data_IF_646704759088
#
_entry.id   IF_646704759088
#
_cell.length_a   1.000
_cell.length_b   1.000
_cell.length_c   1.000
_cell.angle_alpha   90.00
_cell.angle_beta   90.00
_cell.angle_gamma   90.00
#
_symmetry.space_group_name_H-M   'P 1'
#
loop_
_entity.id
_entity.type
_entity.pdbx_description
1 polymer ?
#
# COMPACT_ATOMS: atom_id res chain seq x y z
N UNK A 1 -4.98 6.58 0.11
CA UNK A 1 -5.02 6.07 -1.22
C UNK A 1 -4.96 4.61 -1.33
N UNK A 2 -5.59 3.51 -2.03
CA UNK A 2 -4.81 2.41 -2.48
C UNK A 2 -3.66 2.76 -3.56
N UNK A 3 -2.31 2.16 -3.00
CA UNK A 3 -1.46 1.73 -3.71
C UNK A 3 -2.13 0.18 -4.71
N UNK A 4 -2.47 -0.06 -5.98
CA UNK A 4 -2.26 -0.82 -6.74
C UNK A 4 -1.86 -0.47 -8.32
N UNK A 5 -0.60 -1.43 -8.37
CA UNK A 5 0.05 -1.06 -9.68
C UNK A 5 -0.86 -1.89 -10.54
N UNK A 6 -1.15 -1.28 -11.94
CA UNK A 6 -1.45 -2.05 -12.95
C UNK A 6 -0.92 -1.64 -14.34
N UNK A 7 0.43 -2.31 -14.16
CA UNK A 7 1.18 -2.49 -15.24
C UNK A 7 3.01 -3.04 -15.33
N UNK A 8 3.58 -2.74 -15.91
CA UNK A 8 4.96 -3.58 -16.10
C UNK A 8 6.00 -2.61 -16.13
N UNK A 9 5.32 -1.37 -16.18
CA UNK A 9 6.23 0.43 -16.79
C UNK A 9 6.59 1.09 -15.08
N UNK A 10 6.20 0.74 -13.79
CA UNK A 10 6.82 1.52 -12.82
C UNK A 10 7.26 0.84 -11.48
N UNK A 11 8.43 0.84 -11.47
CA UNK A 11 8.93 0.56 -10.27
C UNK A 11 8.78 1.98 -9.50
N UNK A 12 8.45 1.88 -8.35
CA UNK A 12 8.07 2.97 -6.95
C UNK A 12 9.40 3.65 -6.74
N UNK A 13 9.20 4.56 -6.63
CA UNK A 13 10.58 5.45 -6.36
C UNK A 13 10.71 5.34 -4.75
N UNK A 14 11.94 4.91 -4.36
CA UNK A 14 12.15 4.60 -3.26
C UNK A 14 13.05 5.23 -2.12
N UNK A 15 13.36 7.00 -2.71
CA UNK A 15 14.22 8.04 -2.22
C UNK A 15 12.98 8.70 -1.06
N UNK A 16 13.64 8.54 0.29
CA UNK A 16 12.21 9.31 1.20
C UNK A 16 12.51 10.50 1.12
N UNK A 17 14.05 11.39 0.83
CA UNK A 17 13.99 12.64 0.72
C UNK A 17 13.10 13.42 -0.22
N UNK A 18 13.44 12.71 -1.52
CA UNK A 18 12.40 12.87 -2.76
C UNK A 18 10.88 12.97 -2.22
N UNK A 19 10.39 11.95 -2.20
CA UNK A 19 9.07 11.29 -1.43
C UNK A 19 8.74 12.03 -0.72
N UNK A 20 9.19 12.85 0.50
CA UNK A 20 9.02 13.81 1.66
C UNK A 20 8.63 14.96 0.96
N UNK A 21 9.02 15.17 -0.49
CA UNK A 21 8.67 16.40 -0.91
C UNK A 21 6.71 16.43 -1.48
N UNK A 22 6.28 15.58 -1.96
CA UNK A 22 5.15 15.28 -2.03
C UNK A 22 3.81 15.11 -1.07
N UNK A 23 4.23 15.24 0.68
CA UNK A 23 2.96 15.22 1.29
C UNK A 23 1.95 13.85 1.18
N UNK A 24 2.91 13.17 1.05
CA UNK A 24 2.19 11.77 1.13
C UNK A 24 0.82 10.93 1.82
N UNK A 25 -0.35 10.86 1.25
CA UNK A 25 -1.24 10.61 2.06
C UNK A 25 -1.76 9.24 2.81
N UNK A 26 -1.96 8.69 3.64
CA UNK A 26 -2.22 7.48 3.84
C UNK A 26 -2.36 6.55 3.22
N UNK A 27 -1.14 5.91 3.24
CA UNK A 27 -1.16 4.62 2.44
C UNK A 27 -1.29 3.21 2.43
N UNK A 28 -2.39 2.45 1.45
CA UNK A 28 -2.63 1.29 2.14
C UNK A 28 -2.03 -0.38 0.67
N UNK A 29 -1.10 -0.93 1.34
CA UNK A 29 -1.18 -1.63 0.38
C UNK A 29 -1.99 -3.24 0.09
N UNK A 30 -1.94 -4.01 -1.11
CA UNK A 30 -2.57 -5.22 -1.02
C UNK A 30 -1.63 -5.85 -2.20
N UNK A 31 -1.44 -6.80 -1.83
CA UNK A 31 -0.73 -7.73 -2.70
C UNK A 31 -0.20 -9.22 -2.75
N UNK A 32 0.09 -9.51 -3.43
CA UNK A 32 0.29 -11.22 -3.81
C UNK A 32 1.11 -11.82 -3.71
N UNK A 33 1.95 -13.18 -2.97
CA UNK A 33 3.50 -13.71 -2.75
C UNK A 33 3.47 -14.01 -4.05
N UNK A 34 2.82 -14.39 -5.24
CA UNK A 34 3.20 -15.02 -6.51
C UNK A 34 3.22 -13.45 -7.67
N UNK A 35 2.63 -12.78 -7.17
CA UNK A 35 3.56 -11.02 -7.81
C UNK A 35 4.54 -11.36 -7.98
N UNK A 36 4.97 -11.11 -9.41
CA UNK A 36 6.82 -10.19 -9.67
C UNK A 36 6.99 -9.15 -9.46
N UNK A 37 6.17 -8.63 -8.70
CA UNK A 37 6.29 -7.32 -7.77
C UNK A 37 6.39 -7.66 -6.62
N UNK A 38 6.13 -8.53 -5.77
CA UNK A 38 6.40 -8.87 -4.64
C UNK A 38 7.19 -8.34 -3.23
N UNK A 39 8.62 -8.12 -4.00
CA UNK A 39 9.51 -7.84 -2.95
C UNK A 39 9.44 -6.38 -3.53
N UNK A 40 9.22 -5.90 -4.54
CA UNK A 40 8.74 -4.20 -4.61
C UNK A 40 7.75 -3.66 -3.78
N UNK A 41 6.51 -4.13 -3.76
CA UNK A 41 5.53 -3.71 -2.58
C UNK A 41 6.33 -3.90 -1.65
N UNK A 42 6.78 -5.09 -1.20
CA UNK A 42 7.41 -4.89 0.56
C UNK A 42 8.38 -4.16 0.85
N UNK A 43 9.53 -3.47 -0.16
CA UNK A 43 10.06 -2.32 -0.06
C UNK A 43 9.74 -1.36 -0.03
N UNK A 44 8.88 -1.10 -1.02
CA UNK A 44 8.37 0.23 -0.67
C UNK A 44 7.40 0.77 0.70
N UNK A 45 6.36 -0.28 0.71
CA UNK A 45 5.74 -0.25 1.77
C UNK A 45 6.74 -0.10 3.49
N UNK A 46 7.66 -0.58 3.51
CA UNK A 46 8.65 -0.05 4.36
C UNK A 46 9.33 0.83 4.53
N UNK A 47 9.75 1.52 3.23
CA UNK A 47 9.77 2.84 3.15
C UNK A 47 8.98 4.13 3.64
N UNK A 48 7.74 3.87 3.05
CA UNK A 48 6.50 4.91 3.24
C UNK A 48 6.02 4.78 4.65
N UNK A 49 6.20 3.49 5.69
CA UNK A 49 6.28 3.23 6.60
C UNK A 49 7.16 4.14 8.34
N UNK A 50 8.45 4.20 7.39
CA UNK A 50 9.44 4.43 8.12
C UNK A 50 9.10 6.00 7.89
N UNK A 51 8.44 6.26 7.09
CA UNK A 51 8.69 8.30 6.91
C UNK A 51 7.75 8.21 7.78
N UNK A 52 7.28 7.62 8.94
CA UNK A 52 5.98 7.69 9.18
C UNK A 52 4.96 7.62 9.60
N UNK A 53 4.51 7.87 7.78
CA UNK A 53 3.35 8.12 7.11
C UNK A 53 2.45 6.82 7.53
N UNK A 54 0.52 7.16 7.91
CA UNK A 54 -0.30 5.82 8.53
C UNK A 54 -0.30 5.05 7.26
N UNK A 55 0.27 3.56 7.60
CA UNK A 55 0.13 2.79 6.44
C UNK A 55 -0.35 1.51 6.71
N UNK A 56 -1.11 0.67 6.03
CA UNK A 56 -1.71 -0.03 5.92
C UNK A 56 -0.85 -1.21 5.51
N UNK A 57 -1.24 -3.06 5.20
CA UNK A 57 -0.79 -3.79 4.28
C UNK A 57 -1.38 -4.92 4.80
N UNK A 58 -2.33 -5.68 3.22
CA UNK A 58 -1.71 -6.96 3.32
C UNK A 58 -1.28 -7.62 2.01
N UNK A 59 -1.02 -8.74 2.83
CA UNK A 59 -0.42 -9.81 1.82
C UNK A 59 -0.54 -11.11 1.70
N UNK A 60 -1.10 -11.32 0.25
CA UNK A 60 -2.35 -12.49 0.16
C UNK A 60 -1.14 -13.96 -0.66
N UNK A 61 -1.07 -14.76 0.44
CA UNK A 61 -0.20 -15.73 0.40
C UNK A 61 -1.00 -16.78 -0.95
N UNK A 62 -0.12 -17.17 -1.89
CA UNK A 62 -0.14 -17.93 -2.96
C UNK A 62 -1.18 -16.97 -4.15
N UNK A 63 -1.25 -16.04 -4.27
CA UNK A 63 -1.73 -15.19 -4.72
C UNK A 63 -1.03 -14.37 -5.94
N UNK A 64 -1.50 -14.58 -7.53
CA UNK A 64 -0.77 -13.88 -8.58
C UNK A 64 -0.89 -12.86 -8.91
N UNK A 65 -0.22 -11.54 -9.40
CA UNK A 65 -0.73 -10.21 -10.16
C UNK A 65 -2.24 -10.38 -10.70
N UNK A 66 -2.83 -9.25 -10.68
CA UNK A 66 -4.65 -9.02 -11.39
C UNK A 66 -5.56 -9.92 -10.57
N UNK A 67 -5.47 -10.18 -8.83
CA UNK A 67 -6.72 -11.18 -8.34
C UNK A 67 -7.59 -10.20 -7.94
N UNK A 68 -7.72 -8.85 -8.38
CA UNK A 68 -8.92 -8.02 -8.75
C UNK A 68 -9.48 -7.91 -7.09
N UNK A 69 -10.88 -7.96 -7.02
CA UNK A 69 -11.24 -7.67 -5.43
C UNK A 69 -11.43 -9.19 -4.32
N UNK A 70 -10.61 -10.45 -5.03
CA UNK A 70 -10.90 -11.85 -4.78
C UNK A 70 -9.89 -11.42 -3.38
N UNK A 71 -9.69 -12.32 -2.23
CA UNK A 71 -8.89 -12.95 -1.61
C UNK A 71 -9.68 -11.85 -0.47
N UNK A 72 -10.46 -11.38 -0.47
CA UNK A 72 -10.78 -10.91 0.87
C UNK A 72 -10.92 -9.54 1.39
N UNK A 73 -9.90 -8.89 0.99
CA UNK A 73 -9.05 -7.47 1.27
C UNK A 73 -9.84 -6.22 1.45
N UNK A 74 -11.08 -6.29 0.39
CA UNK A 74 -11.29 -4.83 0.45
C UNK A 74 -12.14 -4.53 1.34
N UNK A 75 -12.91 -5.40 2.69
CA UNK A 75 -13.60 -5.19 3.49
C UNK A 75 -12.72 -4.37 4.83
N UNK A 76 -11.66 -5.22 4.98
CA UNK A 76 -10.32 -4.64 5.52
C UNK A 76 -10.15 -3.44 5.31
N UNK A 77 -9.63 -2.96 4.06
CA UNK A 77 -9.27 -1.53 3.74
C UNK A 77 -10.65 -0.96 3.71
N UNK A 78 -12.00 -0.98 4.15
CA UNK A 78 -13.09 -0.33 3.82
C UNK A 78 -12.95 0.15 5.85
N UNK A 79 -12.22 -0.90 6.41
CA UNK A 79 -12.23 -0.39 8.13
C UNK A 79 -10.87 -0.07 8.64
N UNK A 80 -10.08 -0.29 7.31
CA UNK A 80 -8.97 0.61 7.99
C UNK A 80 -8.92 1.98 7.41
N UNK A 81 -9.57 2.41 6.58
CA UNK A 81 -10.24 3.88 5.97
C UNK A 81 -11.06 4.52 6.71
N UNK A 82 -11.67 4.02 7.54
CA UNK A 82 -12.54 4.68 8.17
C UNK A 82 -11.82 4.90 9.37
N UNK A 83 -10.78 4.54 10.01
CA UNK A 83 -9.74 4.38 10.81
C UNK A 83 -9.01 5.38 11.16
N UNK A 84 -8.39 5.94 9.65
CA UNK A 84 -8.08 6.92 8.99
C UNK A 84 -8.58 7.84 9.27
N UNK A 85 -9.96 8.36 8.73
CA UNK A 85 -10.25 9.26 8.76
C UNK A 85 -11.27 9.89 10.40
N UNK A 86 -11.84 8.47 11.15
CA UNK A 86 -11.66 9.03 12.10
C UNK A 86 -10.71 9.48 12.88
N UNK A 87 -9.10 9.28 12.99
CA UNK A 87 -7.76 9.68 13.43
C UNK A 87 -7.70 11.08 13.01
N UNK A 88 -8.30 11.68 11.64
CA UNK A 88 -7.33 12.46 11.23
C UNK A 88 -8.13 13.82 11.76
N UNK A 89 -9.92 13.76 12.55
CA UNK A 89 -10.34 14.62 13.49
C UNK A 89 -9.72 14.87 14.81
N UNK A 90 -8.66 14.01 15.40
CA UNK A 90 -8.06 14.80 16.85
C UNK A 90 -6.90 15.73 16.42
N UNK A 91 -6.20 15.97 15.15
CA UNK A 91 -5.34 16.84 15.43
C UNK A 91 -5.88 18.65 15.24
#
# INVERSE_FOLDING_TARGET
MIYSFYGRLSVGNMDPDWLAEGDLPPTFYVYGTEDPFYRQFQQQYDVIRNMGISTGRIVLNGWPHGFGSDGGWVNDYAAWLESVFANKEEF
#
